data_IF_719340374896
#
_entry.id   IF_719340374896
#
_cell.length_a   1.000
_cell.length_b   1.000
_cell.length_c   1.000
_cell.angle_alpha   90.00
_cell.angle_beta   90.00
_cell.angle_gamma   90.00
#
_symmetry.space_group_name_H-M   'P 1'
#
loop_
_entity.id
_entity.type
_entity.pdbx_description
1 polymer ?
#
# COMPACT_ATOMS: atom_id res chain seq x y z
N UNK A 1 -9.19 -13.64 75.29
CA UNK A 1 -9.92 -14.31 74.04
C UNK A 1 -10.28 -13.14 73.75
N UNK A 2 -9.14 -13.50 71.72
CA UNK A 2 -9.72 -12.53 70.73
C UNK A 2 -10.77 -13.38 69.77
N UNK A 3 -12.07 -13.08 69.77
CA UNK A 3 -12.72 -13.53 68.51
C UNK A 3 -12.99 -12.84 67.43
N UNK A 4 -12.20 -12.96 66.21
CA UNK A 4 -11.65 -12.56 65.40
C UNK A 4 -13.56 -11.90 64.36
N UNK A 5 -13.36 -10.96 63.70
CA UNK A 5 -14.28 -10.34 62.74
C UNK A 5 -14.17 -11.12 61.07
N UNK A 6 -14.98 -10.78 60.79
CA UNK A 6 -15.36 -10.80 59.20
C UNK A 6 -15.35 -12.05 58.72
N UNK A 7 -15.99 -12.76 57.87
CA UNK A 7 -16.57 -12.97 57.01
C UNK A 7 -16.87 -12.26 55.49
N UNK A 8 -16.26 -11.80 54.72
CA UNK A 8 -16.96 -10.89 53.83
C UNK A 8 -16.05 -11.74 52.44
N UNK A 9 -16.38 -12.54 52.20
CA UNK A 9 -15.73 -13.03 50.83
C UNK A 9 -16.01 -12.18 49.71
N UNK A 10 -15.67 -11.36 49.36
CA UNK A 10 -16.19 -10.90 48.44
C UNK A 10 -15.69 -11.48 46.79
N UNK A 11 -16.83 -11.90 46.41
CA UNK A 11 -16.96 -12.44 44.53
C UNK A 11 -16.63 -11.13 43.84
N UNK A 12 -15.82 -10.94 43.21
CA UNK A 12 -15.38 -9.58 42.63
C UNK A 12 -14.22 -10.51 41.38
N UNK A 13 -14.94 -11.40 40.51
CA UNK A 13 -14.38 -12.12 39.72
C UNK A 13 -14.88 -11.73 38.31
N UNK A 14 -14.09 -10.95 37.22
CA UNK A 14 -14.07 -11.20 35.52
C UNK A 14 -15.31 -10.39 35.08
N UNK A 15 -15.07 -8.96 35.20
CA UNK A 15 -15.59 -8.47 33.93
C UNK A 15 -14.41 -7.04 33.10
N UNK A 16 -13.15 -7.98 33.01
CA UNK A 16 -12.04 -7.13 32.05
C UNK A 16 -11.74 -7.96 31.16
N UNK A 17 -12.80 -8.87 30.49
CA UNK A 17 -13.33 -9.70 28.73
C UNK A 17 -13.71 -8.64 28.04
N UNK A 18 -12.89 -7.76 27.14
CA UNK A 18 -14.01 -7.28 25.87
C UNK A 18 -13.66 -5.65 25.70
N UNK A 19 -12.64 -4.78 25.91
CA UNK A 19 -12.31 -4.04 24.82
C UNK A 19 -11.61 -4.55 24.12
N UNK A 20 -11.08 -5.42 23.00
CA UNK A 20 -10.51 -5.74 22.46
C UNK A 20 -10.20 -4.52 21.37
N UNK A 21 -9.24 -3.94 20.91
CA UNK A 21 -9.58 -3.19 19.79
C UNK A 21 -9.86 -4.12 18.19
N UNK A 22 -11.25 -4.18 18.19
CA UNK A 22 -11.76 -4.75 16.49
C UNK A 22 -11.38 -3.73 15.68
N UNK A 23 -10.02 -4.52 15.00
CA UNK A 23 -9.69 -3.67 14.08
C UNK A 23 -10.90 -3.56 12.96
N UNK A 24 -11.55 -2.88 12.17
CA UNK A 24 -12.53 -2.68 11.49
C UNK A 24 -12.26 -3.72 10.35
N UNK A 25 -13.54 -4.12 9.90
CA UNK A 25 -13.13 -4.97 8.98
C UNK A 25 -12.59 -4.63 7.83
N UNK A 26 -12.88 -3.09 7.24
CA UNK A 26 -12.47 -2.35 6.03
C UNK A 26 -10.79 -2.34 6.11
N UNK A 27 -9.90 -1.95 7.23
CA UNK A 27 -8.84 -1.93 7.76
C UNK A 27 -8.07 -3.50 7.49
N UNK A 28 -8.94 -4.59 8.40
CA UNK A 28 -8.38 -5.70 8.08
C UNK A 28 -8.39 -6.71 6.29
N UNK A 29 -9.07 -6.02 6.00
CA UNK A 29 -9.74 -6.05 4.23
C UNK A 29 -8.08 -5.51 3.11
N UNK A 30 -7.73 -4.48 3.91
CA UNK A 30 -6.63 -3.30 3.39
C UNK A 30 -5.80 -3.99 3.76
N UNK A 31 -5.00 -4.38 5.42
CA UNK A 31 -3.85 -5.40 5.49
C UNK A 31 -3.70 -6.79 5.20
N UNK A 32 -4.45 -6.78 4.64
CA UNK A 32 -4.31 -8.55 3.71
C UNK A 32 -4.16 -8.20 2.11
N UNK A 33 -4.84 -7.01 1.64
CA UNK A 33 -4.85 -6.43 0.55
C UNK A 33 -2.92 -5.96 0.16
N UNK A 34 -2.55 -5.43 1.25
CA UNK A 34 -1.07 -4.80 1.38
C UNK A 34 -0.13 -6.23 1.21
N UNK A 35 -0.54 -7.97 2.08
CA UNK A 35 0.00 -8.74 2.47
C UNK A 35 0.32 -9.40 1.25
N UNK A 36 -0.78 -9.55 0.02
CA UNK A 36 -1.01 -9.89 -0.69
C UNK A 36 -0.22 -9.48 -2.09
N UNK A 37 -0.19 -7.96 -1.92
CA UNK A 37 0.66 -7.27 -2.93
C UNK A 37 1.64 -7.43 -2.77
N UNK A 38 2.67 -7.34 -1.58
CA UNK A 38 3.50 -7.50 -1.04
C UNK A 38 4.49 -8.90 -0.98
N UNK A 39 3.38 -9.96 -0.80
CA UNK A 39 3.57 -11.03 -1.35
C UNK A 39 3.67 -11.43 -3.05
N UNK A 40 3.02 -10.49 -3.94
CA UNK A 40 3.27 -10.57 -5.17
C UNK A 40 4.50 -10.34 -5.63
N UNK A 41 5.13 -9.05 -5.33
CA UNK A 41 6.47 -8.49 -5.28
C UNK A 41 7.33 -8.84 -5.19
N UNK A 42 7.60 -9.90 -3.89
CA UNK A 42 8.91 -10.86 -3.10
C UNK A 42 9.04 -12.12 -4.47
N UNK A 43 7.13 -12.73 -5.01
CA UNK A 43 7.32 -13.62 -5.68
C UNK A 43 8.04 -13.17 -7.35
N UNK A 44 8.22 -12.33 -7.47
CA UNK A 44 8.63 -11.77 -8.96
C UNK A 44 9.79 -10.89 -8.50
N UNK A 45 10.79 -11.84 -7.31
CA UNK A 45 11.95 -11.25 -6.74
C UNK A 45 12.49 -9.38 -6.16
N UNK A 46 10.97 -8.83 -6.21
CA UNK A 46 11.06 -7.61 -5.76
C UNK A 46 10.96 -7.36 -4.10
N UNK A 47 11.94 -6.92 -3.62
CA UNK A 47 11.96 -6.97 -2.04
C UNK A 47 10.91 -5.87 -1.55
N UNK A 48 10.35 -5.83 -0.44
CA UNK A 48 9.47 -4.77 0.24
C UNK A 48 10.37 -4.32 1.52
N UNK A 49 10.78 -3.54 1.48
CA UNK A 49 11.39 -2.72 2.88
C UNK A 49 11.03 -1.49 3.42
N UNK A 50 10.91 -1.63 5.15
CA UNK A 50 10.67 -0.36 5.78
C UNK A 50 11.83 0.51 6.19
N UNK A 51 11.80 2.06 5.70
CA UNK A 51 12.95 2.92 6.16
C UNK A 51 12.03 3.89 7.28
N UNK A 52 12.77 4.28 8.37
CA UNK A 52 12.15 4.96 8.95
C UNK A 52 12.31 6.51 9.54
N UNK A 53 13.76 7.41 8.58
CA UNK A 53 14.44 8.24 8.40
C UNK A 53 14.33 8.33 7.08
N UNK A 54 13.09 8.61 6.23
CA UNK A 54 13.17 9.35 4.64
C UNK A 54 12.93 10.73 5.08
N UNK A 55 12.90 11.78 3.92
CA UNK A 55 12.75 13.08 3.90
C UNK A 55 11.21 12.73 3.93
N UNK A 56 11.02 14.26 4.44
CA UNK A 56 9.54 14.24 4.41
C UNK A 56 8.93 14.34 3.27
N UNK A 57 7.61 14.36 3.27
CA UNK A 57 6.82 14.08 1.95
C UNK A 57 6.80 13.12 1.04
N UNK A 58 8.26 12.18 1.07
CA UNK A 58 8.83 10.58 0.52
C UNK A 58 7.49 9.93 1.67
N UNK A 59 6.50 8.95 0.30
CA UNK A 59 5.85 7.83 0.99
C UNK A 59 6.94 6.99 0.87
N UNK A 60 7.23 6.53 -0.40
CA UNK A 60 8.00 5.57 -0.83
C UNK A 60 8.89 5.52 -2.11
N UNK A 61 9.34 4.25 -2.41
CA UNK A 61 10.09 4.20 -3.55
C UNK A 61 10.39 3.11 -4.27
N UNK A 62 10.12 3.26 -5.81
CA UNK A 62 10.54 2.05 -6.49
C UNK A 62 12.58 2.03 -6.50
N UNK A 63 13.11 1.71 -5.68
CA UNK A 63 14.82 1.80 -6.26
C UNK A 63 15.55 0.42 -7.26
N UNK A 64 15.28 1.34 -8.49
CA UNK A 64 15.78 0.11 -9.56
C UNK A 64 16.78 -0.49 -9.60
N UNK A 65 17.97 0.33 -9.17
CA UNK A 65 19.41 -0.89 -9.00
C UNK A 65 19.22 -1.66 -8.03
N UNK A 66 18.30 -1.83 -7.03
CA UNK A 66 18.34 -2.87 -5.60
C UNK A 66 16.97 -3.83 -5.99
N UNK A 67 16.37 -3.49 -7.17
CA UNK A 67 15.08 -4.01 -7.25
C UNK A 67 14.02 -4.39 -5.85
N UNK A 68 13.89 -2.99 -4.96
CA UNK A 68 13.12 -3.15 -3.94
C UNK A 68 12.04 -1.86 -3.96
N UNK A 69 11.27 -2.06 -3.07
CA UNK A 69 9.80 -1.10 -2.97
C UNK A 69 10.43 -0.84 -1.58
N UNK A 70 10.68 0.76 -1.14
CA UNK A 70 11.03 1.06 0.02
C UNK A 70 9.54 1.84 0.52
N UNK A 71 9.52 1.54 1.62
CA UNK A 71 8.23 2.09 2.61
C UNK A 71 8.32 3.38 3.52
N UNK A 72 7.99 4.17 3.55
CA UNK A 72 8.80 5.29 4.55
C UNK A 72 7.93 5.65 5.91
N UNK A 73 8.39 4.29 7.00
CA UNK A 73 7.09 4.77 7.75
C UNK A 73 6.80 5.67 8.75
N UNK A 74 8.08 6.51 8.90
CA UNK A 74 8.09 8.04 9.51
C UNK A 74 7.09 9.19 8.39
N UNK A 75 6.71 8.78 7.60
CA UNK A 75 5.52 9.85 6.62
C UNK A 75 4.40 9.00 6.19
N UNK A 76 4.58 7.45 6.81
CA UNK A 76 2.82 6.12 6.58
C UNK A 76 2.15 6.37 7.75
N UNK A 77 2.90 6.66 8.85
CA UNK A 77 2.37 6.46 10.34
C UNK A 77 1.05 5.71 10.62
N UNK A 78 1.74 4.76 9.94
CA UNK A 78 0.35 3.09 10.33
C UNK A 78 -0.05 3.14 9.72
N UNK A 79 -0.93 4.41 8.93
CA UNK A 79 -1.86 3.87 8.07
C UNK A 79 -1.96 3.21 6.91
N UNK A 80 -3.02 2.27 7.05
CA UNK A 80 -3.02 1.32 5.92
C UNK A 80 -3.65 1.47 4.80
N UNK A 81 -4.19 2.46 5.04
CA UNK A 81 -4.71 3.42 3.33
C UNK A 81 -3.44 3.48 2.43
N UNK A 82 -2.89 4.69 3.58
CA UNK A 82 -1.64 5.45 2.63
C UNK A 82 -0.71 4.31 2.21
N UNK A 83 -0.54 3.29 3.19
CA UNK A 83 0.41 2.14 2.98
C UNK A 83 -0.25 1.52 1.26
N UNK A 84 -1.10 1.21 0.88
CA UNK A 84 -1.35 0.62 -0.08
C UNK A 84 -2.05 1.26 -1.09
N UNK A 85 -1.94 2.74 -0.77
CA UNK A 85 -1.72 3.45 -1.85
C UNK A 85 -0.36 3.88 -2.33
N UNK A 86 0.52 3.59 -1.56
CA UNK A 86 1.76 4.14 -1.99
C UNK A 86 2.63 2.94 -2.40
N UNK A 87 2.34 1.68 -2.12
CA UNK A 87 2.35 0.08 -2.58
C UNK A 87 1.88 -0.43 -3.61
N UNK A 88 0.79 0.62 -3.68
CA UNK A 88 0.33 0.01 -5.48
C UNK A 88 0.65 1.02 -6.45
N UNK A 89 1.16 2.38 -5.88
CA UNK A 89 1.83 3.56 -6.38
C UNK A 89 3.13 2.50 -7.00
N UNK A 90 3.85 2.43 -6.23
CA UNK A 90 5.61 1.55 -6.51
C UNK A 90 5.63 0.37 -7.01
N UNK A 91 4.84 -0.38 -6.93
CA UNK A 91 4.05 -1.60 -7.24
C UNK A 91 3.76 -1.28 -9.16
N UNK A 92 3.62 -0.14 -9.71
CA UNK A 92 3.24 0.20 -10.99
C UNK A 92 4.76 0.54 -11.41
N UNK A 93 5.80 1.23 -10.99
CA UNK A 93 6.91 0.96 -11.33
C UNK A 93 7.53 -0.06 -11.38
N UNK A 94 7.43 -1.21 -10.50
CA UNK A 94 7.86 -2.64 -10.71
C UNK A 94 7.48 -3.31 -11.92
N UNK A 95 5.95 -2.91 -12.04
CA UNK A 95 5.51 -3.30 -13.21
C UNK A 95 5.70 -3.08 -14.46
N UNK A 96 6.03 -1.83 -14.58
CA UNK A 96 7.19 -0.81 -16.03
C UNK A 96 8.35 -1.31 -15.99
N UNK A 97 9.02 -1.62 -15.10
CA UNK A 97 10.39 -2.76 -15.16
C UNK A 97 10.20 -3.72 -15.67
N UNK A 98 9.45 -4.94 -15.21
CA UNK A 98 9.16 -5.84 -15.71
C UNK A 98 8.80 -6.40 -16.91
N UNK A 99 7.95 -5.28 -17.56
CA UNK A 99 7.46 -5.10 -19.20
C UNK A 99 8.53 -4.46 -20.08
N UNK A 100 9.68 -3.90 -19.00
CA UNK A 100 10.57 -2.45 -20.15
C UNK A 100 9.34 -2.08 -20.95
N UNK A 101 8.35 -1.46 -20.84
CA UNK A 101 7.58 -0.63 -21.55
C UNK A 101 6.36 -0.54 -20.89
N UNK A 102 5.88 0.58 -21.29
CA UNK A 102 4.64 1.29 -20.49
C UNK A 102 3.31 0.27 -20.08
N UNK A 103 2.69 0.49 -19.13
CA UNK A 103 1.61 -0.08 -18.73
C UNK A 103 0.38 -0.51 -19.20
N UNK A 104 -0.07 1.07 -19.47
CA UNK A 104 -1.29 1.03 -20.60
C UNK A 104 -0.90 1.44 -21.85
N UNK A 105 -1.41 1.45 -23.17
CA UNK A 105 -1.41 1.26 -24.41
C UNK A 105 -2.11 2.69 -24.54
N UNK A 106 -1.04 3.51 -25.79
CA UNK A 106 -1.32 5.23 -25.51
C UNK A 106 -2.62 5.28 -25.46
N UNK A 107 -3.74 4.88 -26.55
CA UNK A 107 -4.85 5.23 -26.98
C UNK A 107 -5.80 5.12 -25.88
N UNK A 108 -5.23 3.87 -24.62
CA UNK A 108 -6.81 3.91 -23.19
C UNK A 108 -5.64 4.62 -22.21
N UNK A 109 -4.48 4.94 -22.29
CA UNK A 109 -4.28 5.82 -21.34
C UNK A 109 -4.52 7.18 -21.17
N UNK A 110 -4.88 7.96 -22.75
CA UNK A 110 -6.10 9.18 -22.12
C UNK A 110 -6.97 8.77 -21.67
N UNK A 111 -7.88 7.91 -21.81
CA UNK A 111 -9.67 7.50 -21.35
C UNK A 111 -9.35 7.40 -19.92
N UNK A 112 -8.34 6.62 -20.01
CA UNK A 112 -8.20 5.99 -18.22
C UNK A 112 -7.19 7.21 -17.15
N UNK A 113 -6.53 8.17 -18.03
CA UNK A 113 -5.92 9.39 -17.08
C UNK A 113 -7.18 9.93 -16.55
N UNK A 114 -8.42 10.68 -17.79
CA UNK A 114 -9.18 11.35 -17.44
C UNK A 114 -10.19 10.79 -16.78
N UNK A 115 -10.43 9.64 -16.75
CA UNK A 115 -11.74 9.60 -15.56
C UNK A 115 -10.80 9.25 -14.31
N UNK A 116 -9.66 9.15 -14.07
CA UNK A 116 -9.26 8.79 -12.58
C UNK A 116 -8.25 10.51 -12.36
N UNK A 117 -8.39 11.13 -13.10
CA UNK A 117 -8.29 12.59 -12.79
C UNK A 117 -9.34 13.49 -12.02
N UNK A 118 -10.29 13.19 -13.32
CA UNK A 118 -11.90 13.29 -12.57
C UNK A 118 -12.45 12.77 -11.04
N UNK A 119 -12.22 11.63 -10.78
CA UNK A 119 -12.50 10.84 -9.39
C UNK A 119 -11.25 11.54 -8.26
N UNK A 120 -9.98 11.15 -8.65
CA UNK A 120 -9.04 11.68 -7.85
C UNK A 120 -7.97 12.91 -7.97
N UNK A 121 -8.48 14.25 -8.42
CA UNK A 121 -7.54 15.13 -8.99
C UNK A 121 -6.25 15.18 -8.07
N UNK A 122 -6.54 14.87 -6.97
CA UNK A 122 -5.69 15.75 -6.04
C UNK A 122 -4.27 14.50 -6.43
N UNK A 123 -4.38 13.48 -6.94
CA UNK A 123 -3.50 11.74 -7.05
C UNK A 123 -2.76 12.81 -8.27
N UNK A 124 -3.12 13.61 -9.04
CA UNK A 124 -2.76 13.89 -10.39
C UNK A 124 -1.69 15.31 -10.13
N UNK A 125 -1.86 16.23 -9.40
CA UNK A 125 -1.36 17.60 -9.09
C UNK A 125 0.21 17.63 -8.55
N UNK A 126 0.80 16.34 -8.86
CA UNK A 126 2.14 16.31 -8.43
C UNK A 126 2.77 16.14 -9.63
N UNK A 127 2.19 15.52 -10.67
CA UNK A 127 2.63 14.94 -11.80
C UNK A 127 3.38 16.52 -12.52
N UNK A 128 2.75 17.46 -12.56
CA UNK A 128 3.29 18.45 -13.52
C UNK A 128 5.00 18.96 -12.36
N UNK A 129 4.79 18.28 -11.29
CA UNK A 129 6.58 19.07 -10.41
C UNK A 129 7.80 17.77 -11.56
N UNK A 130 7.48 16.95 -11.76
CA UNK A 130 8.16 15.96 -12.47
C UNK A 130 8.52 16.25 -13.91
N UNK A 131 9.74 16.05 -14.14
CA UNK A 131 10.58 16.18 -15.48
C UNK A 131 8.78 15.80 -16.70
N UNK A 132 9.14 16.63 -17.69
CA UNK A 132 8.33 16.26 -18.43
C UNK A 132 8.33 14.44 -19.54
N UNK A 133 9.61 14.26 -19.33
CA UNK A 133 9.98 12.50 -19.86
C UNK A 133 9.22 11.47 -18.83
N UNK A 134 9.32 11.88 -17.62
CA UNK A 134 8.78 11.11 -16.76
C UNK A 134 7.02 11.10 -16.43
N UNK A 135 6.44 11.89 -17.15
CA UNK A 135 4.94 12.05 -16.79
C UNK A 135 4.19 11.23 -17.20
N UNK A 136 4.42 10.35 -18.22
CA UNK A 136 3.86 9.20 -18.43
C UNK A 136 4.32 8.28 -17.27
N UNK A 137 5.39 7.37 -17.18
CA UNK A 137 5.43 6.86 -16.22
C UNK A 137 4.51 7.33 -14.49
N UNK A 138 4.92 8.24 -14.40
CA UNK A 138 4.02 8.80 -13.51
C UNK A 138 2.50 8.49 -13.06
N UNK A 139 1.75 9.19 -14.27
CA UNK A 139 0.29 8.80 -14.60
C UNK A 139 0.06 7.62 -14.18
N UNK A 140 1.20 6.67 -15.33
CA UNK A 140 0.25 5.33 -15.22
C UNK A 140 0.40 4.93 -13.50
N UNK A 141 1.33 5.40 -12.81
CA UNK A 141 1.58 4.86 -11.89
C UNK A 141 0.23 5.33 -11.29
N UNK A 142 -0.33 6.51 -10.76
CA UNK A 142 -1.42 7.63 -10.35
C UNK A 142 -2.32 6.91 -10.76
N UNK A 143 -2.51 6.27 -11.79
CA UNK A 143 -3.91 5.38 -12.20
C UNK A 143 -3.84 3.96 -11.54
N UNK A 144 -2.80 3.02 -11.32
CA UNK A 144 -2.93 2.04 -10.64
C UNK A 144 -3.18 2.62 -9.12
N UNK A 145 -2.37 3.35 -8.73
CA UNK A 145 -2.74 3.77 -7.00
C UNK A 145 -4.36 4.27 -6.73
N UNK A 146 -5.50 4.04 -8.09
CA UNK A 146 -6.61 4.55 -7.66
C UNK A 146 -7.25 3.26 -8.16
N UNK A 147 -6.60 2.40 -8.71
CA UNK A 147 -7.69 1.13 -8.97
C UNK A 147 -8.13 0.12 -7.85
N UNK A 148 -8.78 -0.37 -8.44
CA UNK A 148 -9.02 -1.79 -6.70
C UNK A 148 -8.15 -3.00 -6.59
N UNK A 149 -8.41 -3.31 -5.76
CA UNK A 149 -6.87 -3.85 -5.12
C UNK A 149 -7.25 -5.21 -6.06
N UNK A 150 -7.83 -6.00 -6.50
CA UNK A 150 -7.72 -7.05 -7.18
C UNK A 150 -7.42 -6.12 -8.54
N UNK A 151 -7.87 -5.44 -9.11
CA UNK A 151 -7.39 -5.29 -10.53
C UNK A 151 -5.57 -4.76 -10.14
N UNK A 152 -5.29 -4.56 -9.40
CA UNK A 152 -4.24 -3.40 -9.24
C UNK A 152 -3.23 -4.93 -9.31
N UNK A 153 -3.48 -6.57 -8.65
CA UNK A 153 -2.78 -7.46 -8.55
C UNK A 153 -3.05 -8.20 -9.83
N UNK A 154 -4.06 -8.19 -10.65
CA UNK A 154 -4.38 -8.89 -11.89
C UNK A 154 -3.32 -8.08 -12.45
N UNK A 155 -3.26 -7.00 -12.68
CA UNK A 155 -2.38 -6.15 -13.75
C UNK A 155 -1.02 -6.27 -13.41
N UNK A 156 -0.35 -7.01 -12.08
CA UNK A 156 0.98 -7.03 -11.54
C UNK A 156 0.45 -8.68 -12.34
N UNK A 157 0.22 -9.32 -12.33
CA UNK A 157 0.39 -10.57 -12.45
C UNK A 157 0.80 -10.52 -14.00
N UNK A 158 0.40 -9.79 -14.96
CA UNK A 158 0.02 -9.49 -16.06
C UNK A 158 1.36 -9.50 -16.40
N UNK A 159 1.97 -7.72 -15.80
CA UNK A 159 2.62 -7.37 -16.20
C UNK A 159 4.14 -7.63 -15.64
N UNK A 160 4.18 -8.80 -14.59
CA UNK A 160 5.74 -9.60 -14.31
C UNK A 160 5.49 -11.22 -14.68
N UNK A 161 4.39 -11.55 -15.30
CA UNK A 161 4.44 -12.86 -15.56
C UNK A 161 5.66 -13.92 -16.11
N UNK A 162 6.57 -13.28 -16.29
CA UNK A 162 7.99 -13.85 -16.76
C UNK A 162 8.59 -13.77 -15.13
N UNK A 163 8.50 -13.45 -14.52
CA UNK A 163 9.42 -13.21 -13.17
C UNK A 163 8.10 -14.21 -11.93
N UNK A 164 7.21 -14.51 -12.41
CA UNK A 164 6.45 -15.51 -11.54
C UNK A 164 6.29 -16.53 -11.91
N UNK A 165 6.84 -17.44 -13.00
CA UNK A 165 7.34 -18.70 -13.43
C UNK A 165 8.08 -19.39 -12.12
#
# INVERSE_FOLDING_TARGET
MRFSRSIRFAVLLAALLGFGLQASPARAERLKSIALLAGLLRRAGTETLVARDCPKQLMGAFVFARNAVVLCANNLKDDPERVWETLAHESAHVMQHCRRQPIFERDRLGLDFLLASHQSPELFKAVAQYHPSQHRTEIEARIVQGLPAEEVMNLFRRSCADRLL
#
